data_IF_161180104855
#
_entry.id   IF_161180104855
#
_cell.length_a   1.000
_cell.length_b   1.000
_cell.length_c   1.000
_cell.angle_alpha   90.00
_cell.angle_beta   90.00
_cell.angle_gamma   90.00
#
_symmetry.space_group_name_H-M   'P 1'
#
loop_
_entity.id
_entity.type
_entity.pdbx_description
1 polymer ?
#
# COMPACT_ATOMS: atom_id res chain seq x y z
N UNK A 1 -5.25 21.30 35.79
CA UNK A 1 -5.30 21.09 34.73
C UNK A 1 -4.56 19.49 34.40
N UNK A 2 -4.00 18.89 35.03
CA UNK A 2 -3.53 17.57 34.52
C UNK A 2 -4.60 16.89 34.79
N UNK A 3 -5.48 16.66 35.59
CA UNK A 3 -6.65 15.46 35.77
C UNK A 3 -7.27 15.49 34.13
N UNK A 4 -7.69 16.73 33.36
CA UNK A 4 -7.92 16.37 31.94
C UNK A 4 -7.25 15.74 30.93
N UNK A 5 -5.86 16.07 30.63
CA UNK A 5 -4.99 15.75 30.22
C UNK A 5 -4.77 13.71 30.49
N UNK A 6 -4.51 13.26 31.91
CA UNK A 6 -5.09 12.10 31.96
C UNK A 6 -5.72 11.71 31.52
N UNK A 7 -7.25 12.08 31.86
CA UNK A 7 -8.30 11.42 30.91
C UNK A 7 -8.21 11.25 29.32
N UNK A 8 -7.66 12.39 28.90
CA UNK A 8 -7.49 12.32 27.36
C UNK A 8 -6.94 11.07 27.03
N UNK A 9 -5.38 10.67 27.48
CA UNK A 9 -4.51 10.11 27.73
C UNK A 9 -5.58 8.35 27.37
N UNK A 10 -6.45 8.17 28.49
CA UNK A 10 -7.39 6.89 28.75
C UNK A 10 -8.15 6.63 27.92
N UNK A 11 -9.18 8.11 27.80
CA UNK A 11 -9.77 7.49 26.28
C UNK A 11 -9.39 7.28 25.09
N UNK A 12 -8.08 7.71 24.66
CA UNK A 12 -7.18 7.61 23.60
C UNK A 12 -6.36 6.28 23.54
N UNK A 13 -6.07 5.74 24.48
CA UNK A 13 -5.13 4.85 24.83
C UNK A 13 -6.11 3.27 25.32
N UNK A 14 -6.78 3.68 26.06
CA UNK A 14 -7.68 2.35 26.81
C UNK A 14 -9.05 1.52 25.99
N UNK A 15 -9.56 0.49 26.28
CA UNK A 15 -10.41 0.11 25.41
C UNK A 15 -11.79 0.56 26.24
N UNK A 16 -11.23 1.31 27.31
CA UNK A 16 -12.52 1.41 28.48
C UNK A 16 -11.89 2.33 29.63
N UNK A 17 -12.73 3.83 29.64
CA UNK A 17 -12.37 4.16 30.92
C UNK A 17 -13.27 4.39 32.22
N UNK A 18 -13.40 4.37 33.18
CA UNK A 18 -14.25 4.56 34.51
C UNK A 18 -14.47 6.31 34.19
N UNK A 19 -15.52 6.90 34.35
CA UNK A 19 -15.31 8.10 34.96
C UNK A 19 -16.38 8.15 36.28
N UNK A 20 -15.69 8.76 37.51
CA UNK A 20 -16.01 9.18 38.67
C UNK A 20 -17.16 10.86 38.67
N UNK A 21 -18.38 10.28 38.58
CA UNK A 21 -18.80 12.02 38.70
C UNK A 21 -19.16 12.07 40.40
N UNK A 22 -18.82 12.88 41.36
CA UNK A 22 -19.16 13.52 42.52
C UNK A 22 -19.42 14.76 42.59
N UNK A 23 -20.57 15.38 43.49
CA UNK A 23 -21.32 16.20 43.31
C UNK A 23 -22.11 16.08 45.01
N UNK A 24 -22.74 16.93 45.16
CA UNK A 24 -23.56 17.52 46.39
C UNK A 24 -25.00 17.88 45.73
N UNK A 25 -25.56 17.20 46.00
CA UNK A 25 -27.37 17.39 45.63
C UNK A 25 -27.69 18.39 46.85
N UNK A 26 -28.74 19.40 46.63
CA UNK A 26 -29.85 20.13 47.38
C UNK A 26 -31.35 19.93 47.58
N UNK A 27 -31.86 18.54 47.39
CA UNK A 27 -32.91 18.71 47.21
C UNK A 27 -34.24 19.21 47.94
N UNK A 28 -34.91 19.32 47.64
CA UNK A 28 -36.26 20.17 47.89
C UNK A 28 -37.28 19.39 47.80
N UNK A 29 -38.10 19.30 48.94
CA UNK A 29 -39.12 18.24 49.41
C UNK A 29 -40.14 18.88 49.59
N UNK A 30 -41.25 19.08 48.60
CA UNK A 30 -42.47 19.82 49.22
C UNK A 30 -43.34 18.84 49.51
N UNK A 31 -43.99 19.56 51.05
CA UNK A 31 -44.64 18.37 51.91
C UNK A 31 -45.72 19.94 52.38
N UNK A 32 -47.43 18.88 53.01
CA UNK A 32 -48.14 19.37 52.73
C UNK A 32 -48.08 20.57 54.24
N UNK A 33 -47.18 20.82 54.65
CA UNK A 33 -46.81 22.11 55.70
C UNK A 33 -45.40 23.13 54.98
N UNK A 34 -44.73 22.93 54.01
CA UNK A 34 -43.90 23.82 52.88
C UNK A 34 -42.83 22.65 53.14
N UNK A 35 -42.39 23.60 52.19
CA UNK A 35 -40.80 22.84 51.76
C UNK A 35 -39.81 22.88 52.74
N UNK A 36 -39.30 21.32 52.46
CA UNK A 36 -37.79 21.13 53.22
C UNK A 36 -36.87 21.16 52.17
N UNK A 37 -36.04 21.88 52.23
CA UNK A 37 -34.64 21.28 52.14
C UNK A 37 -33.73 20.27 52.37
N UNK A 38 -33.35 19.65 52.19
CA UNK A 38 -32.16 18.50 52.54
C UNK A 38 -30.47 19.18 51.81
N UNK A 39 -29.62 19.22 52.93
CA UNK A 39 -28.71 20.07 52.57
C UNK A 39 -27.59 18.66 52.18
N UNK A 40 -26.24 19.29 51.95
CA UNK A 40 -25.09 18.09 51.80
C UNK A 40 -25.49 16.30 51.15
N UNK A 41 -26.26 16.22 50.77
CA UNK A 41 -26.00 14.87 50.08
C UNK A 41 -25.23 14.93 49.31
N UNK A 42 -24.32 14.20 49.46
CA UNK A 42 -23.07 13.52 48.54
C UNK A 42 -23.60 12.61 47.64
N UNK A 43 -23.54 12.55 46.45
CA UNK A 43 -23.73 11.15 45.82
C UNK A 43 -22.10 11.16 44.88
N UNK A 44 -21.92 9.60 45.11
CA UNK A 44 -21.15 9.42 43.79
C UNK A 44 -21.43 8.35 42.55
N UNK A 45 -21.06 8.45 41.35
CA UNK A 45 -21.56 7.62 40.59
C UNK A 45 -20.33 7.50 39.74
N UNK A 46 -20.39 5.95 38.82
CA UNK A 46 -19.13 5.88 38.76
C UNK A 46 -20.11 5.27 37.25
N UNK A 47 -19.19 5.57 36.12
CA UNK A 47 -20.04 5.08 34.72
C UNK A 47 -18.77 4.83 33.46
N UNK A 48 -18.39 3.42 32.96
CA UNK A 48 -18.06 3.33 32.28
C UNK A 48 -17.81 3.81 31.16
N UNK A 49 -17.16 4.12 30.23
CA UNK A 49 -17.19 4.88 28.65
C UNK A 49 -16.01 4.03 27.99
N UNK A 50 -16.85 3.74 26.85
CA UNK A 50 -15.95 3.02 25.80
C UNK A 50 -14.61 4.19 25.37
N UNK A 51 -13.34 3.44 25.46
CA UNK A 51 -12.56 4.31 24.68
C UNK A 51 -12.48 4.22 23.35
N UNK A 52 -10.65 4.69 23.09
CA UNK A 52 -10.45 4.15 21.03
C UNK A 52 -9.34 3.39 21.30
N UNK A 53 -8.92 2.48 22.15
CA UNK A 53 -7.91 1.95 22.42
C UNK A 53 -7.02 1.85 21.19
N UNK A 54 -6.28 3.03 21.61
CA UNK A 54 -5.19 3.48 20.24
C UNK A 54 -6.20 3.06 18.61
N UNK A 55 -7.28 2.86 18.46
CA UNK A 55 -7.61 2.19 17.26
C UNK A 55 -7.49 1.22 16.54
N UNK A 56 -7.28 0.18 17.96
CA UNK A 56 -6.79 -1.08 17.44
C UNK A 56 -7.70 -2.29 17.17
N UNK A 57 -9.07 -1.81 18.05
CA UNK A 57 -10.17 -2.66 17.87
C UNK A 57 -11.65 -1.58 17.46
N UNK A 58 -12.04 -1.85 16.81
CA UNK A 58 -11.31 -2.45 15.62
C UNK A 58 -10.28 -1.42 14.72
N UNK A 59 -8.93 -2.08 14.05
CA UNK A 59 -7.68 -1.56 13.80
C UNK A 59 -8.42 -0.41 12.48
N UNK A 60 -7.36 0.18 12.53
CA UNK A 60 -7.30 1.36 10.99
C UNK A 60 -7.33 0.57 9.94
N UNK A 61 -8.02 0.77 9.29
CA UNK A 61 -8.56 0.28 7.53
C UNK A 61 -7.88 0.92 6.35
N UNK A 62 -6.82 0.75 5.63
CA UNK A 62 -6.67 1.41 4.22
C UNK A 62 -7.94 1.62 3.46
N UNK A 63 -8.67 2.42 2.97
CA UNK A 63 -9.52 2.28 2.11
C UNK A 63 -8.98 2.49 0.71
N UNK A 64 -8.36 3.73 0.73
CA UNK A 64 -7.36 4.20 -0.44
C UNK A 64 -6.67 4.61 -0.61
N UNK A 65 -5.49 4.70 -2.04
CA UNK A 65 -4.21 5.07 -1.96
C UNK A 65 -4.44 5.94 -2.87
N UNK A 66 -4.02 7.33 -3.11
CA UNK A 66 -4.21 7.83 -4.52
C UNK A 66 -2.43 8.59 -4.12
N UNK A 67 -1.81 8.61 -5.50
CA UNK A 67 -0.60 9.66 -5.56
C UNK A 67 -1.12 11.11 -6.19
N UNK A 68 -0.28 11.85 -5.04
CA UNK A 68 -0.39 13.04 -5.16
C UNK A 68 1.02 14.10 -5.83
N UNK A 69 1.19 14.90 -5.96
CA UNK A 69 1.91 15.81 -6.17
C UNK A 69 3.22 15.18 -5.91
N UNK A 70 4.19 14.75 -7.16
CA UNK A 70 5.22 14.02 -7.12
C UNK A 70 6.80 15.18 -7.49
N UNK A 71 7.78 15.13 -7.30
CA UNK A 71 9.44 16.00 -7.54
C UNK A 71 10.02 14.57 -7.53
N UNK A 72 11.06 14.93 -8.31
CA UNK A 72 11.99 14.08 -8.61
C UNK A 72 12.14 12.78 -7.22
N UNK A 73 12.81 13.54 -6.35
CA UNK A 73 12.70 12.41 -4.43
C UNK A 73 11.96 12.62 -3.94
N UNK A 74 10.67 13.30 -4.31
CA UNK A 74 9.12 12.62 -3.13
C UNK A 74 8.22 12.40 -3.67
N UNK A 75 7.46 11.74 -3.55
CA UNK A 75 6.30 11.55 -3.86
C UNK A 75 4.64 12.12 -2.59
N UNK A 76 4.42 12.46 -2.99
CA UNK A 76 2.87 12.79 -2.01
C UNK A 76 1.85 11.43 -2.22
N UNK A 77 1.87 10.76 -1.04
CA UNK A 77 0.80 9.42 -1.03
C UNK A 77 -0.40 10.34 -0.49
N UNK A 78 -1.62 10.05 -0.91
CA UNK A 78 -2.87 10.38 -0.75
C UNK A 78 -3.51 9.10 -0.18
N UNK A 79 -3.68 9.22 1.14
CA UNK A 79 -4.65 8.20 1.50
C UNK A 79 -5.67 8.39 2.68
N UNK A 80 -6.90 7.32 2.23
CA UNK A 80 -8.34 7.14 2.95
C UNK A 80 -8.42 6.57 3.83
N UNK A 81 -8.30 6.70 4.54
CA UNK A 81 -8.05 5.74 6.18
C UNK A 81 -9.51 6.17 6.81
N UNK A 82 -10.17 4.51 7.16
CA UNK A 82 -11.70 4.02 7.90
C UNK A 82 -10.88 3.90 9.54
N UNK A 83 -11.73 4.32 10.12
CA UNK A 83 -11.40 4.90 11.81
C UNK A 83 -12.42 4.73 12.26
N UNK A 84 -12.55 3.70 13.86
CA UNK A 84 -14.17 3.32 14.14
C UNK A 84 -13.91 3.89 15.72
N UNK A 85 -15.33 4.97 16.30
CA UNK A 85 -15.00 5.63 17.42
C UNK A 85 -15.57 4.52 17.97
N UNK A 86 -15.92 3.13 18.76
CA UNK A 86 -16.95 3.03 19.78
C UNK A 86 -17.45 3.55 20.55
N UNK A 87 -17.09 4.64 21.03
CA UNK A 87 -17.14 5.85 21.95
C UNK A 87 -18.86 6.52 21.68
N UNK A 88 -19.45 6.76 22.24
CA UNK A 88 -21.22 7.24 22.25
C UNK A 88 -20.98 9.10 22.06
N UNK A 89 -19.06 9.27 22.13
CA UNK A 89 -19.10 11.00 22.00
C UNK A 89 -17.92 10.87 21.63
N UNK A 90 -17.64 12.12 20.16
CA UNK A 90 -17.42 12.29 19.41
C UNK A 90 -15.64 13.17 20.01
N UNK A 91 -14.65 12.76 19.64
CA UNK A 91 -13.26 13.45 20.09
C UNK A 91 -12.39 14.54 18.94
N UNK A 92 -12.46 15.72 18.98
CA UNK A 92 -11.86 16.26 18.14
C UNK A 92 -10.41 16.25 18.81
N UNK A 93 -9.27 16.05 17.81
CA UNK A 93 -7.72 15.99 18.08
C UNK A 93 -6.97 16.84 17.09
N UNK A 94 -7.60 17.35 16.54
CA UNK A 94 -7.22 18.30 15.13
C UNK A 94 -6.44 18.17 14.82
N UNK A 95 -5.31 18.62 14.27
CA UNK A 95 -3.92 18.49 13.44
C UNK A 95 -3.32 17.42 13.93
N UNK A 96 -3.12 16.38 13.54
CA UNK A 96 -2.39 15.55 13.93
C UNK A 96 -0.92 14.61 12.99
N UNK A 97 -0.05 14.90 13.36
CA UNK A 97 1.14 14.37 12.42
C UNK A 97 1.61 13.34 12.89
N UNK A 98 2.41 11.93 12.56
CA UNK A 98 2.50 11.02 13.11
C UNK A 98 3.83 10.04 12.15
N UNK A 99 4.94 9.82 12.51
CA UNK A 99 5.73 9.03 12.14
C UNK A 99 5.17 7.60 12.13
N UNK A 100 5.41 7.28 10.43
CA UNK A 100 4.99 5.96 10.21
C UNK A 100 6.32 5.35 10.00
N UNK A 101 6.22 4.22 10.66
CA UNK A 101 7.43 3.29 10.66
C UNK A 101 7.07 2.09 9.99
N UNK A 102 8.25 1.76 8.72
CA UNK A 102 8.00 0.68 7.95
C UNK A 102 9.95 -0.14 8.60
N UNK A 103 9.43 -1.55 9.16
CA UNK A 103 10.59 -2.18 9.68
C UNK A 103 11.34 -1.48 10.83
N UNK A 104 10.85 -0.65 11.93
CA UNK A 104 11.14 0.15 12.85
C UNK A 104 12.14 1.50 12.70
N UNK A 105 12.38 1.56 10.97
CA UNK A 105 12.52 2.73 10.35
C UNK A 105 11.33 3.58 9.81
N UNK A 106 12.13 5.27 9.64
CA UNK A 106 11.15 5.94 9.15
C UNK A 106 10.73 6.10 8.03
N UNK A 107 9.63 5.42 7.42
CA UNK A 107 9.31 5.55 6.10
C UNK A 107 9.09 6.78 5.63
N UNK A 108 7.38 8.02 6.54
CA UNK A 108 7.11 9.24 6.20
C UNK A 108 6.35 9.33 7.53
N UNK A 109 6.32 10.84 7.43
CA UNK A 109 5.72 11.43 8.53
C UNK A 109 3.87 11.42 7.71
N UNK A 110 3.20 10.93 8.26
CA UNK A 110 1.61 11.01 8.30
C UNK A 110 1.32 12.06 8.50
N UNK A 111 0.62 13.18 8.17
CA UNK A 111 -0.56 14.52 8.19
C UNK A 111 -2.12 13.88 7.88
N UNK A 112 -2.48 14.69 9.01
CA UNK A 112 -3.99 14.87 9.21
C UNK A 112 -4.11 16.00 9.24
N UNK A 113 -4.70 17.10 8.69
CA UNK A 113 -5.24 18.46 8.91
C UNK A 113 -6.30 18.65 10.33
N UNK A 114 -7.33 17.37 10.47
CA UNK A 114 -8.38 17.90 11.15
C UNK A 114 -8.86 16.60 11.62
N UNK A 115 -8.22 15.89 12.52
CA UNK A 115 -9.01 14.33 13.21
C UNK A 115 -9.86 14.46 13.78
N UNK A 116 -11.45 14.61 13.52
CA UNK A 116 -12.31 14.10 14.07
C UNK A 116 -12.99 12.84 14.15
N UNK A 117 -12.84 11.72 15.48
CA UNK A 117 -13.75 10.41 15.40
C UNK A 117 -14.97 11.02 16.15
N UNK A 118 -15.92 11.17 14.93
CA UNK A 118 -17.66 11.08 15.57
C UNK A 118 -18.01 9.19 15.80
N UNK A 119 -18.94 8.99 16.97
CA UNK A 119 -18.93 7.92 16.89
C UNK A 119 -19.70 6.99 15.63
N UNK A 120 -19.24 5.66 15.36
CA UNK A 120 -19.23 4.39 14.73
C UNK A 120 -17.81 4.53 13.71
N UNK A 121 -18.25 4.45 12.32
CA UNK A 121 -17.32 4.39 11.14
C UNK A 121 -17.01 5.82 10.92
N UNK A 122 -15.44 6.56 10.39
CA UNK A 122 -15.15 7.29 9.89
C UNK A 122 -14.02 7.44 8.96
N UNK A 123 -14.21 8.30 7.66
CA UNK A 123 -13.18 8.28 6.95
C UNK A 123 -12.26 9.62 7.03
N UNK A 124 -11.39 9.60 7.15
CA UNK A 124 -10.38 10.49 7.70
C UNK A 124 -9.04 10.59 6.80
N UNK A 125 -8.79 11.65 5.84
CA UNK A 125 -8.40 11.75 4.80
C UNK A 125 -6.52 12.33 5.70
N UNK A 126 -5.70 11.42 5.16
CA UNK A 126 -4.08 11.63 5.47
C UNK A 126 -3.24 11.87 4.26
N UNK A 127 -2.56 12.57 4.40
CA UNK A 127 -1.16 12.69 3.16
C UNK A 127 0.15 12.11 4.20
N UNK A 128 1.38 12.16 3.05
CA UNK A 128 2.73 11.71 3.91
C UNK A 128 3.58 12.09 2.22
N UNK A 129 4.52 12.61 2.88
CA UNK A 129 5.88 12.97 1.73
C UNK A 129 6.77 12.38 1.60
N UNK A 130 6.69 10.89 1.21
CA UNK A 130 7.35 9.94 0.90
C UNK A 130 8.92 10.49 0.22
N UNK A 131 10.21 10.53 1.05
CA UNK A 131 11.09 10.87 0.51
C UNK A 131 12.55 9.74 0.15
N UNK A 132 13.44 9.95 -0.75
CA UNK A 132 14.05 8.59 -0.45
C UNK A 132 14.72 9.15 -0.59
N UNK A 133 15.28 9.05 1.03
CA UNK A 133 17.07 9.72 1.44
C UNK A 133 18.34 9.09 0.86
N UNK A 134 19.25 9.76 0.91
CA UNK A 134 20.66 9.30 0.13
C UNK A 134 21.09 8.16 1.14
N UNK A 135 21.50 7.05 0.53
CA UNK A 135 21.71 5.83 1.01
C UNK A 135 23.14 6.27 2.18
N UNK A 136 24.17 7.28 1.56
CA UNK A 136 25.41 7.77 2.55
C UNK A 136 24.60 8.52 3.46
N UNK A 137 23.74 8.23 3.77
CA UNK A 137 23.49 9.86 4.97
C UNK A 137 22.60 8.69 6.09
N UNK A 138 21.80 7.85 5.52
CA UNK A 138 20.76 6.98 6.24
C UNK A 138 20.62 5.40 5.26
N UNK A 139 21.41 4.64 5.44
CA UNK A 139 21.06 3.47 4.47
C UNK A 139 19.63 2.82 5.24
N UNK A 140 19.89 2.47 6.47
CA UNK A 140 18.83 1.86 7.17
C UNK A 140 17.46 2.39 6.31
N UNK A 141 17.30 3.57 6.41
CA UNK A 141 15.46 4.32 6.14
C UNK A 141 15.58 4.46 4.58
N UNK A 142 17.12 4.93 3.93
CA UNK A 142 16.76 4.30 2.39
C UNK A 142 16.44 3.01 2.19
N UNK A 143 17.23 1.23 2.97
CA UNK A 143 16.23 0.47 2.42
C UNK A 143 15.20 0.27 2.82
N UNK A 144 14.42 0.71 3.84
CA UNK A 144 13.07 0.63 4.71
C UNK A 144 12.34 1.56 3.53
N UNK A 145 12.44 2.66 3.29
CA UNK A 145 11.76 3.20 2.19
C UNK A 145 11.34 2.47 0.54
N UNK A 146 12.92 1.56 0.15
CA UNK A 146 12.95 0.95 -1.05
C UNK A 146 12.14 -0.05 -0.63
N UNK A 147 12.23 -0.95 0.04
CA UNK A 147 11.70 -2.08 0.22
C UNK A 147 9.90 -1.58 0.43
N UNK A 148 9.81 -0.59 0.99
CA UNK A 148 7.81 -0.43 1.50
C UNK A 148 7.24 -0.11 -0.15
N UNK A 149 8.29 0.87 -1.33
CA UNK A 149 7.72 0.95 -2.37
C UNK A 149 7.60 -0.61 -3.28
N UNK A 150 8.66 -1.42 -3.20
CA UNK A 150 8.71 -2.33 -3.94
C UNK A 150 7.83 -3.53 -3.42
N UNK A 151 7.15 -3.86 -2.37
CA UNK A 151 6.49 -4.79 -1.36
C UNK A 151 4.95 -3.93 -2.23
N UNK A 152 4.42 -2.52 -2.19
CA UNK A 152 3.79 -1.97 -2.73
C UNK A 152 3.56 -2.07 -4.61
N UNK A 153 4.57 -1.93 -5.04
CA UNK A 153 4.74 -2.26 -6.59
C UNK A 153 4.30 -3.75 -6.28
N UNK A 154 4.30 -4.93 -5.89
CA UNK A 154 4.28 -6.07 -6.02
C UNK A 154 2.93 -6.49 -5.34
N UNK A 155 2.04 -5.60 -4.87
CA UNK A 155 0.73 -5.73 -4.22
C UNK A 155 0.71 -6.43 -3.16
N UNK A 156 2.04 -6.54 -2.61
CA UNK A 156 2.05 -7.19 -0.78
C UNK A 156 1.28 -6.46 0.12
N UNK A 157 0.83 -6.74 1.03
CA UNK A 157 0.24 -5.53 2.11
C UNK A 157 1.89 -5.53 3.14
N UNK A 158 1.82 -4.24 3.36
CA UNK A 158 2.89 -3.98 4.58
C UNK A 158 2.54 -3.34 5.71
N UNK A 159 3.00 -4.24 6.66
CA UNK A 159 2.74 -3.55 8.51
C UNK A 159 3.43 -2.76 8.56
N UNK A 160 2.31 -1.33 8.92
CA UNK A 160 3.24 -0.49 9.23
C UNK A 160 3.00 0.18 10.74
N UNK A 161 3.87 0.91 11.15
CA UNK A 161 3.18 1.81 12.97
C UNK A 161 3.58 2.71 12.66
N UNK A 162 2.39 3.68 13.08
CA UNK A 162 1.94 4.87 13.52
C UNK A 162 2.59 4.68 14.82
N UNK A 163 3.13 5.93 15.32
CA UNK A 163 3.85 6.51 16.63
C UNK A 163 3.86 7.57 16.78
N UNK A 164 3.12 7.80 17.53
CA UNK A 164 3.27 9.05 18.06
C UNK A 164 4.28 10.14 18.80
N UNK A 165 4.49 11.29 19.30
CA UNK A 165 5.71 12.11 19.44
C UNK A 165 4.96 13.12 20.28
N UNK A 166 5.34 14.12 21.34
CA UNK A 166 4.85 15.28 22.10
C UNK A 166 4.51 16.05 21.05
N UNK A 167 5.08 16.01 19.89
CA UNK A 167 5.20 17.05 19.06
C UNK A 167 3.72 17.02 17.99
N UNK A 168 3.20 15.56 17.47
CA UNK A 168 2.19 14.74 16.97
C UNK A 168 0.85 15.74 16.87
N UNK A 169 0.46 16.60 18.20
CA UNK A 169 -0.68 16.97 18.27
C UNK A 169 -0.28 18.77 18.88
N UNK A 170 -0.99 19.75 18.20
CA UNK A 170 -0.85 21.67 18.57
C UNK A 170 -1.42 21.17 19.95
N UNK A 171 -2.37 20.58 20.44
CA UNK A 171 -3.38 20.66 21.99
C UNK A 171 -2.56 20.02 23.15
N UNK A 172 -1.91 21.25 23.89
CA UNK A 172 -0.84 20.41 25.22
C UNK A 172 -1.49 19.56 25.39
N UNK A 173 -3.20 19.51 26.17
CA UNK A 173 -3.44 18.06 26.95
C UNK A 173 -3.31 16.78 26.12
N UNK A 174 -3.48 16.91 24.90
CA UNK A 174 -3.02 15.49 23.80
C UNK A 174 -1.63 15.11 23.78
N UNK A 175 -0.64 16.05 23.89
CA UNK A 175 0.63 15.89 24.17
C UNK A 175 0.74 14.58 24.87
N UNK A 176 0.58 14.58 26.18
CA UNK A 176 0.94 13.40 26.75
C UNK A 176 0.19 11.89 26.14
N UNK A 177 -0.97 11.99 25.80
CA UNK A 177 -1.37 10.64 25.00
C UNK A 177 -0.70 10.22 23.86
N UNK A 178 -0.08 11.39 22.62
CA UNK A 178 0.17 10.94 21.26
C UNK A 178 1.64 10.75 21.64
N UNK A 179 2.23 11.01 22.66
CA UNK A 179 3.34 10.11 23.08
C UNK A 179 4.32 8.94 23.37
N UNK A 180 2.73 8.55 23.80
CA UNK A 180 2.96 7.07 23.75
C UNK A 180 1.71 6.08 23.07
N UNK A 181 1.37 7.08 22.16
CA UNK A 181 0.29 6.43 21.10
C UNK A 181 1.08 5.65 19.95
N UNK A 182 0.85 4.33 19.66
CA UNK A 182 1.57 3.24 18.87
C UNK A 182 0.23 2.85 18.09
N UNK A 183 -0.06 3.04 16.95
CA UNK A 183 -1.29 2.14 16.14
C UNK A 183 -0.59 1.71 15.19
N UNK A 184 -0.62 -0.19 14.93
CA UNK A 184 -0.48 -0.69 13.50
C UNK A 184 -1.25 -1.24 12.51
N UNK A 185 -1.14 -0.76 11.41
CA UNK A 185 -1.88 -0.54 10.27
C UNK A 185 -1.45 -1.05 9.44
N UNK A 186 -2.35 -2.05 8.28
CA UNK A 186 -1.23 -2.75 7.28
C UNK A 186 -1.82 -1.93 5.89
N UNK A 187 -0.96 -1.29 5.50
CA UNK A 187 -0.99 -0.55 4.33
C UNK A 187 -1.02 -2.02 3.05
N UNK A 188 -2.01 -1.49 2.50
CA UNK A 188 -2.35 -2.47 1.21
C UNK A 188 -1.16 -2.30 -0.06
N UNK A 189 -0.82 -3.07 -0.72
CA UNK A 189 -0.30 -3.34 -2.01
C UNK A 189 -0.84 -2.78 -3.04
N UNK A 190 -0.50 -2.65 -4.08
CA UNK A 190 -1.26 -2.09 -5.46
C UNK A 190 -2.37 -3.53 -5.88
N UNK A 191 -3.49 -2.91 -6.06
CA UNK A 191 -4.70 -3.75 -6.15
C UNK A 191 -4.72 -4.53 -7.53
N UNK A 192 -3.72 -3.84 -8.72
CA UNK A 192 -3.77 -4.93 -10.04
C UNK A 192 -2.22 -5.03 -9.73
N UNK A 193 -1.88 -5.51 -10.93
CA UNK A 193 -0.72 -5.69 -10.80
C UNK A 193 -0.04 -4.75 -11.91
N UNK A 194 1.06 -4.32 -12.18
CA UNK A 194 1.61 -3.38 -13.28
C UNK A 194 1.55 -4.33 -14.57
N UNK A 195 2.06 -5.72 -14.38
CA UNK A 195 1.94 -6.27 -15.75
C UNK A 195 0.91 -6.95 -15.70
N UNK A 196 0.22 -6.78 -17.09
CA UNK A 196 -1.45 -7.29 -17.26
C UNK A 196 -0.83 -8.77 -17.85
N UNK A 197 -0.07 -9.21 -18.71
CA UNK A 197 0.09 -10.17 -19.69
C UNK A 197 1.65 -9.33 -20.49
N UNK A 198 2.05 -10.75 -20.87
CA UNK A 198 3.32 -10.86 -22.14
C UNK A 198 2.67 -11.49 -23.02
N UNK A 199 3.46 -11.19 -24.20
CA UNK A 199 3.31 -12.00 -25.53
C UNK A 199 4.70 -12.03 -26.30
N UNK A 200 5.57 -13.64 -26.40
CA UNK A 200 6.38 -13.74 -27.29
C UNK A 200 6.14 -13.60 -28.47
N UNK A 201 6.75 -13.31 -29.85
CA UNK A 201 6.50 -13.41 -31.27
C UNK A 201 7.79 -14.50 -31.34
N UNK A 202 7.28 -15.47 -32.01
CA UNK A 202 8.20 -16.82 -32.04
C UNK A 202 7.70 -17.82 -32.49
N UNK A 203 8.48 -18.05 -34.17
CA UNK A 203 7.98 -19.40 -34.46
C UNK A 203 8.66 -20.39 -34.02
N UNK A 204 7.93 -21.37 -33.44
CA UNK A 204 8.53 -22.59 -32.86
C UNK A 204 8.43 -23.98 -33.96
N UNK A 205 9.60 -23.86 -34.43
CA UNK A 205 10.31 -24.81 -35.34
C UNK A 205 11.01 -25.84 -34.99
N UNK A 206 11.81 -26.47 -36.09
CA UNK A 206 12.90 -27.50 -35.60
C UNK A 206 14.45 -27.13 -35.01
N UNK A 207 14.22 -25.17 -34.61
CA UNK A 207 15.57 -24.57 -33.83
C UNK A 207 14.72 -23.82 -32.88
N UNK A 208 15.13 -23.46 -31.62
CA UNK A 208 14.36 -22.64 -30.26
C UNK A 208 15.25 -21.72 -30.79
N UNK A 209 14.66 -20.06 -31.11
CA UNK A 209 15.62 -19.20 -31.35
C UNK A 209 16.52 -19.00 -30.53
N UNK A 210 17.26 -17.91 -30.56
CA UNK A 210 18.49 -17.38 -29.24
C UNK A 210 17.57 -15.89 -29.03
N UNK A 211 16.66 -15.56 -29.71
CA UNK A 211 16.25 -14.40 -29.23
C UNK A 211 14.92 -14.02 -30.28
N UNK A 212 14.08 -13.93 -29.12
CA UNK A 212 12.37 -13.57 -29.84
C UNK A 212 12.05 -12.18 -29.40
N UNK A 213 10.99 -11.47 -30.30
CA UNK A 213 10.55 -10.62 -29.85
C UNK A 213 9.09 -10.38 -28.66
N UNK A 214 9.40 -9.60 -27.78
CA UNK A 214 7.91 -9.75 -26.92
C UNK A 214 7.89 -8.64 -26.66
N UNK A 215 6.17 -8.51 -26.08
CA UNK A 215 5.90 -7.22 -25.96
C UNK A 215 5.22 -7.58 -24.16
N UNK A 216 5.15 -6.60 -23.59
CA UNK A 216 4.36 -6.51 -22.46
C UNK A 216 3.04 -5.70 -22.72
N UNK A 217 1.97 -5.76 -21.83
CA UNK A 217 0.88 -5.24 -21.60
C UNK A 217 1.10 -4.75 -19.98
N UNK A 218 1.28 -3.53 -20.22
CA UNK A 218 1.31 -2.21 -18.59
C UNK A 218 0.22 -2.13 -18.04
N UNK A 219 -0.31 -2.43 -16.67
CA UNK A 219 -1.60 -1.73 -16.25
C UNK A 219 -1.42 -1.01 -15.30
N UNK A 220 -1.59 0.30 -15.73
CA UNK A 220 -1.43 1.72 -14.27
C UNK A 220 -2.41 1.61 -14.03
N UNK A 221 -2.96 1.59 -12.57
CA UNK A 221 -4.17 1.78 -12.42
C UNK A 221 -3.96 2.72 -11.23
N UNK A 222 -2.45 3.44 -11.46
CA UNK A 222 -2.06 4.97 -10.15
C UNK A 222 -2.90 6.09 -11.15
N UNK A 223 -3.09 7.17 -10.15
CA UNK A 223 -3.13 8.40 -10.91
C UNK A 223 -2.12 9.07 -11.60
N UNK A 224 -1.01 9.01 -11.82
CA UNK A 224 0.17 9.90 -11.87
C UNK A 224 0.51 8.36 -12.97
N UNK A 225 1.28 9.35 -14.37
CA UNK A 225 2.13 8.68 -15.60
C UNK A 225 2.88 7.64 -14.92
N UNK A 226 3.37 6.58 -15.24
CA UNK A 226 4.32 5.77 -15.37
C UNK A 226 5.11 5.33 -15.98
N UNK A 227 6.40 5.41 -16.19
CA UNK A 227 7.24 5.17 -17.49
C UNK A 227 8.85 4.74 -16.66
N UNK A 228 8.85 3.33 -17.62
CA UNK A 228 10.13 2.79 -17.25
C UNK A 228 11.63 3.30 -17.67
N UNK A 229 12.04 3.65 -17.18
CA UNK A 229 13.74 4.68 -17.51
C UNK A 229 14.60 3.01 -17.67
N UNK A 230 14.34 2.18 -16.80
CA UNK A 230 15.05 0.88 -16.94
C UNK A 230 14.50 -0.35 -16.30
N UNK A 231 14.39 -1.48 -17.00
CA UNK A 231 13.74 -2.39 -16.84
C UNK A 231 15.09 -3.90 -17.11
N UNK A 232 15.27 -4.57 -16.08
CA UNK A 232 16.06 -5.90 -15.95
C UNK A 232 15.06 -6.33 -15.32
N UNK A 233 14.44 -7.48 -16.10
CA UNK A 233 13.69 -8.23 -15.48
C UNK A 233 13.66 -9.92 -16.39
N UNK A 234 14.10 -10.87 -15.35
CA UNK A 234 13.73 -11.88 -15.55
C UNK A 234 12.54 -12.72 -15.41
N UNK A 235 12.50 -13.36 -16.65
CA UNK A 235 11.04 -14.73 -16.99
C UNK A 235 11.83 -15.97 -16.59
N UNK A 236 10.74 -16.41 -15.94
CA UNK A 236 10.73 -18.09 -15.05
C UNK A 236 9.22 -18.22 -15.80
N UNK A 237 9.38 -19.84 -16.07
CA UNK A 237 8.20 -20.65 -15.86
C UNK A 237 8.21 -21.69 -15.06
N UNK A 238 7.29 -22.38 -14.42
CA UNK A 238 7.06 -23.23 -13.55
C UNK A 238 7.16 -24.47 -14.57
N UNK A 239 8.25 -25.36 -14.10
CA UNK A 239 8.74 -26.91 -14.96
C UNK A 239 7.72 -28.13 -14.23
N UNK A 240 6.57 -27.96 -12.76
CA UNK A 240 5.79 -28.94 -12.39
C UNK A 240 4.58 -27.80 -12.08
N UNK A 241 3.35 -28.06 -12.16
CA UNK A 241 2.19 -27.07 -12.38
C UNK A 241 1.17 -27.83 -12.05
N UNK A 242 0.21 -27.86 -10.88
CA UNK A 242 -0.52 -28.30 -10.76
C UNK A 242 -2.11 -28.46 -11.33
N UNK A 243 -3.14 -29.27 -11.20
CA UNK A 243 -3.78 -29.23 -12.00
C UNK A 243 -4.89 -27.81 -12.04
N UNK A 244 -4.48 -26.99 -10.87
CA UNK A 244 -5.39 -25.41 -10.38
C UNK A 244 -4.71 -24.95 -10.49
N UNK A 245 -3.58 -24.58 -11.18
CA UNK A 245 -2.99 -23.03 -11.91
C UNK A 245 -1.49 -22.89 -10.81
N UNK A 246 -1.33 -23.77 -10.11
CA UNK A 246 -0.43 -23.09 -8.88
C UNK A 246 0.99 -24.08 -8.94
N UNK A 247 2.17 -23.87 -8.87
CA UNK A 247 3.23 -24.01 -9.15
C UNK A 247 3.70 -24.89 -8.22
N UNK A 248 4.14 -26.04 -8.08
CA UNK A 248 4.23 -27.35 -7.21
C UNK A 248 6.23 -27.30 -6.94
N UNK A 249 6.89 -26.46 -7.64
CA UNK A 249 7.71 -26.11 -7.62
C UNK A 249 8.31 -24.56 -6.66
N UNK A 250 7.17 -23.97 -6.79
CA UNK A 250 7.48 -22.79 -6.02
C UNK A 250 8.14 -22.84 -4.48
N UNK A 251 9.33 -21.99 -4.53
CA UNK A 251 9.30 -20.71 -4.76
C UNK A 251 10.54 -21.05 -6.02
N UNK A 252 10.83 -22.33 -5.77
CA UNK A 252 12.18 -22.59 -6.64
C UNK A 252 11.51 -22.96 -8.40
N UNK A 253 11.31 -21.64 -9.37
CA UNK A 253 10.89 -21.96 -10.58
C UNK A 253 11.87 -22.05 -11.43
N UNK A 254 12.84 -23.13 -11.05
CA UNK A 254 14.18 -23.38 -12.14
C UNK A 254 15.16 -22.13 -12.49
N UNK A 255 15.80 -22.58 -13.77
CA UNK A 255 16.29 -21.36 -14.27
C UNK A 255 15.49 -20.68 -15.15
N UNK A 256 16.01 -19.37 -15.26
CA UNK A 256 15.29 -18.05 -16.34
C UNK A 256 15.07 -18.66 -17.65
N UNK A 257 14.51 -18.54 -18.43
CA UNK A 257 14.55 -18.68 -19.67
C UNK A 257 14.48 -17.59 -20.58
N UNK A 258 14.50 -16.55 -19.92
CA UNK A 258 15.05 -15.35 -20.70
C UNK A 258 15.22 -14.56 -19.95
N UNK A 259 15.68 -12.87 -20.24
CA UNK A 259 14.96 -11.62 -20.15
C UNK A 259 14.93 -10.59 -20.58
N UNK A 260 13.68 -10.03 -19.85
CA UNK A 260 13.23 -8.52 -21.11
C UNK A 260 14.02 -7.54 -20.94
N UNK A 261 14.81 -7.47 -21.53
CA UNK A 261 15.16 -6.45 -22.12
C UNK A 261 16.91 -5.86 -21.15
N UNK A 262 17.70 -5.60 -21.82
CA UNK A 262 19.35 -5.36 -21.19
C UNK A 262 20.06 -4.18 -21.31
N UNK A 263 19.42 -3.05 -21.62
CA UNK A 263 19.68 -1.86 -21.88
C UNK A 263 18.97 -0.68 -21.23
N UNK A 264 19.11 0.51 -21.51
CA UNK A 264 18.63 1.90 -20.86
C UNK A 264 17.26 2.04 -21.83
N UNK A 265 16.42 2.39 -21.20
CA UNK A 265 15.27 2.85 -21.81
C UNK A 265 15.09 4.15 -21.97
N UNK A 266 16.40 4.68 -20.90
CA UNK A 266 16.20 6.24 -20.91
C UNK A 266 15.63 7.43 -22.04
N UNK A 267 15.97 6.72 -23.22
CA UNK A 267 16.21 7.46 -24.33
C UNK A 267 15.09 7.33 -24.79
N UNK A 268 13.96 6.30 -24.76
CA UNK A 268 12.83 5.78 -25.39
C UNK A 268 11.60 4.89 -24.19
N UNK A 269 11.58 5.87 -23.58
CA UNK A 269 10.79 4.91 -21.89
C UNK A 269 9.67 4.26 -22.39
N UNK A 270 9.45 3.42 -21.99
CA UNK A 270 8.38 2.86 -22.10
C UNK A 270 7.12 3.76 -20.83
N UNK A 271 6.06 3.81 -21.48
CA UNK A 271 5.02 4.78 -20.68
C UNK A 271 3.67 4.50 -20.64
N UNK A 272 3.62 4.62 -19.18
CA UNK A 272 1.81 4.03 -19.17
C UNK A 272 1.12 4.95 -18.27
N UNK A 273 0.34 5.56 -19.27
CA UNK A 273 -0.31 7.04 -18.64
C UNK A 273 -1.10 6.41 -17.55
N UNK A 274 -1.29 7.56 -17.04
CA UNK A 274 -2.45 6.77 -16.00
C UNK A 274 -4.19 6.49 -15.95
N UNK A 275 -4.14 5.52 -15.26
CA UNK A 275 -5.39 4.93 -15.75
C UNK A 275 -5.75 3.55 -16.79
N UNK A 276 -4.21 3.30 -17.04
CA UNK A 276 -4.33 3.29 -18.79
C UNK A 276 -4.01 1.34 -18.35
N UNK A 277 -4.21 0.91 -20.33
CA UNK A 277 -3.58 -0.28 -20.18
C UNK A 277 -2.63 0.30 -21.44
N UNK A 278 -0.87 -0.08 -21.14
CA UNK A 278 -0.32 0.27 -22.53
C UNK A 278 0.56 -0.75 -22.69
N UNK A 279 0.90 -1.33 -24.05
CA UNK A 279 1.38 -2.03 -24.49
C UNK A 279 2.74 -1.19 -24.81
N UNK A 280 3.71 -2.22 -24.64
CA UNK A 280 5.16 -1.76 -25.03
C UNK A 280 5.54 -2.26 -26.47
N UNK A 281 6.35 -1.23 -26.75
CA UNK A 281 7.03 -1.58 -28.13
C UNK A 281 7.42 -3.15 -28.04
N UNK A 282 7.39 -3.53 -29.38
CA UNK A 282 8.43 -5.29 -29.24
C UNK A 282 10.21 -5.39 -29.04
N UNK A 283 10.52 -5.60 -27.83
CA UNK A 283 11.31 -5.84 -27.37
C UNK A 283 12.34 -6.87 -27.55
N UNK A 284 13.91 -6.92 -27.73
CA UNK A 284 14.57 -8.85 -28.05
C UNK A 284 14.47 -9.11 -26.73
N UNK A 285 13.71 -10.29 -26.35
CA UNK A 285 13.99 -11.17 -25.03
C UNK A 285 15.48 -12.10 -25.58
N UNK A 286 15.99 -11.78 -24.71
CA UNK A 286 17.72 -13.23 -25.17
C UNK A 286 16.79 -14.25 -24.13
N UNK A 287 16.84 -15.38 -24.76
CA UNK A 287 16.87 -16.49 -24.24
C UNK A 287 17.86 -17.29 -23.93
N UNK A 288 17.71 -17.91 -22.30
CA UNK A 288 18.90 -18.45 -21.82
C UNK A 288 19.37 -20.21 -21.61
N UNK A 289 20.06 -20.79 -22.09
CA UNK A 289 19.76 -21.92 -21.74
C UNK A 289 19.60 -22.79 -22.93
N UNK A 290 18.77 -24.20 -22.20
CA UNK A 290 18.35 -25.39 -23.17
C UNK A 290 16.62 -25.00 -22.64
N UNK A 291 16.26 -24.14 -23.59
CA UNK A 291 14.91 -23.58 -22.64
C UNK A 291 13.64 -24.71 -24.00
N UNK A 292 14.37 -25.22 -24.36
CA UNK A 292 13.27 -26.29 -25.30
C UNK A 292 11.73 -26.55 -24.62
N UNK A 293 11.93 -27.52 -23.33
CA UNK A 293 11.27 -27.97 -22.61
C UNK A 293 9.73 -26.87 -22.08
N UNK A 294 10.74 -26.27 -21.22
CA UNK A 294 9.72 -24.50 -21.54
C UNK A 294 9.07 -23.40 -22.03
N UNK A 295 9.69 -23.61 -23.66
CA UNK A 295 8.88 -23.43 -24.48
C UNK A 295 7.97 -24.06 -24.85
N UNK A 296 8.01 -25.24 -24.68
CA UNK A 296 6.87 -26.53 -24.90
C UNK A 296 5.65 -26.19 -23.89
N UNK A 297 6.43 -26.23 -22.74
CA UNK A 297 5.22 -25.98 -21.81
C UNK A 297 4.33 -24.59 -21.94
N UNK A 298 4.79 -23.55 -22.21
CA UNK A 298 4.28 -22.49 -22.56
C UNK A 298 3.36 -22.04 -23.57
N UNK A 299 3.77 -22.96 -24.94
CA UNK A 299 2.90 -23.32 -26.10
C UNK A 299 1.75 -24.37 -25.69
N UNK A 300 1.95 -24.99 -24.59
CA UNK A 300 0.79 -26.35 -24.66
C UNK A 300 -0.16 -24.96 -23.41
N UNK A 301 0.33 -24.53 -22.29
CA UNK A 301 -0.44 -23.97 -21.34
C UNK A 301 -0.83 -22.66 -21.68
N UNK A 302 0.10 -22.17 -22.41
CA UNK A 302 -0.29 -20.65 -23.21
C UNK A 302 -2.18 -20.72 -23.76
N UNK A 303 -2.35 -21.85 -24.67
CA UNK A 303 -3.39 -21.92 -24.97
C UNK A 303 -4.53 -21.72 -24.42
N UNK A 304 -4.48 -22.33 -23.01
CA UNK A 304 -5.33 -22.84 -21.70
C UNK A 304 -5.28 -21.48 -21.02
N UNK A 305 -4.32 -20.32 -20.97
CA UNK A 305 -4.37 -19.13 -19.76
C UNK A 305 -3.97 -19.60 -18.42
N UNK A 306 -3.05 -20.52 -18.73
CA UNK A 306 -3.04 -21.64 -17.38
C UNK A 306 -1.23 -21.61 -17.37
N UNK A 307 -0.18 -20.94 -17.66
CA UNK A 307 1.42 -20.91 -17.85
C UNK A 307 1.60 -20.38 -16.70
N UNK A 308 1.57 -20.96 -15.72
CA UNK A 308 2.27 -20.16 -14.51
C UNK A 308 3.79 -19.75 -14.30
N UNK A 309 3.93 -18.50 -14.59
CA UNK A 309 5.26 -17.37 -15.01
C UNK A 309 5.29 -17.07 -13.79
N UNK A 310 6.50 -16.11 -13.04
CA UNK A 310 7.31 -15.66 -12.53
C UNK A 310 8.32 -14.40 -13.12
N UNK A 311 7.75 -13.46 -12.76
CA UNK A 311 8.74 -12.19 -13.60
C UNK A 311 9.29 -11.82 -12.52
N UNK A 312 10.59 -11.49 -12.18
CA UNK A 312 11.16 -10.36 -11.33
C UNK A 312 12.56 -9.77 -11.71
N UNK A 313 12.68 -8.52 -10.98
CA UNK A 313 14.02 -8.27 -11.34
C UNK A 313 14.61 -6.94 -10.78
N UNK A 314 14.96 -5.64 -11.62
CA UNK A 314 14.97 -4.06 -10.84
C UNK A 314 14.82 -3.88 -11.82
N UNK A 315 13.47 -2.44 -11.71
CA UNK A 315 13.12 -1.49 -12.40
C UNK A 315 13.53 -0.45 -11.76
N UNK A 316 13.92 0.48 -12.82
CA UNK A 316 14.02 2.20 -12.46
C UNK A 316 12.35 2.52 -13.12
N UNK A 317 11.33 3.05 -12.45
CA UNK A 317 10.47 3.72 -12.75
C UNK A 317 10.44 5.65 -12.52
N UNK A 318 9.80 6.13 -13.23
CA UNK A 318 9.65 7.72 -12.73
C UNK A 318 7.92 7.41 -12.89
N UNK A 319 7.30 7.81 -11.79
CA UNK A 319 6.03 7.79 -11.32
C UNK A 319 5.33 9.41 -11.31
N UNK A 320 4.48 9.89 -11.98
CA UNK A 320 4.87 11.70 -12.20
C UNK A 320 6.40 11.84 -12.44
N UNK A 321 6.54 12.55 -11.63
CA UNK A 321 8.04 12.96 -11.75
C UNK A 321 8.88 12.39 -10.55
N UNK A 322 8.44 11.30 -9.42
CA UNK A 322 9.30 10.67 -8.72
C UNK A 322 10.08 8.99 -9.00
N UNK A 323 11.47 9.53 -9.14
CA UNK A 323 12.35 8.28 -10.09
C UNK A 323 12.55 7.48 -8.83
N UNK A 324 12.01 6.16 -8.69
CA UNK A 324 12.22 5.10 -7.81
C UNK A 324 13.11 3.90 -8.71
N UNK A 325 14.01 2.93 -7.93
CA UNK A 325 14.20 1.94 -8.42
C UNK A 325 14.23 0.47 -7.47
N UNK A 326 13.10 -0.08 -7.95
CA UNK A 326 12.07 -0.79 -7.32
C UNK A 326 12.90 -2.38 -7.45
N UNK A 327 13.00 -3.25 -7.01
CA UNK A 327 12.78 -4.73 -6.82
C UNK A 327 11.43 -5.32 -7.34
N UNK A 328 11.08 -5.58 -8.56
CA UNK A 328 9.49 -5.91 -9.11
C UNK A 328 9.65 -7.11 -8.89
N UNK A 329 8.79 -8.13 -8.67
CA UNK A 329 8.46 -9.21 -8.71
C UNK A 329 6.93 -9.65 -8.94
N UNK A 330 6.24 -10.47 -9.88
CA UNK A 330 4.84 -10.92 -10.16
C UNK A 330 5.04 -12.34 -10.47
N UNK A 331 4.00 -12.84 -9.76
CA UNK A 331 3.64 -14.47 -10.10
C UNK A 331 2.68 -14.61 -10.96
N UNK A 332 2.18 -15.53 -11.51
CA UNK A 332 1.18 -15.83 -12.13
C UNK A 332 0.95 -14.49 -13.52
N UNK A 333 2.11 -14.62 -14.19
CA UNK A 333 2.14 -13.60 -15.48
C UNK A 333 1.49 -14.20 -16.72
N UNK A 334 0.40 -14.00 -17.46
CA UNK A 334 -0.10 -14.75 -18.24
C UNK A 334 0.98 -14.57 -19.57
N UNK A 335 2.05 -15.30 -19.92
CA UNK A 335 2.92 -15.11 -21.12
C UNK A 335 1.99 -16.18 -22.45
N UNK A 336 1.77 -15.29 -23.64
CA UNK A 336 1.48 -16.13 -24.71
C UNK A 336 2.33 -16.19 -25.68
N UNK A 337 1.95 -17.39 -26.33
CA UNK A 337 3.30 -17.40 -27.41
C UNK A 337 2.25 -17.08 -29.03
N UNK A 338 2.83 -15.86 -29.49
CA UNK A 338 2.44 -16.01 -30.93
C UNK A 338 3.39 -15.89 -31.94
N UNK A 339 2.54 -16.41 -33.65
CA UNK A 339 3.81 -16.34 -34.32
C UNK A 339 4.62 -15.04 -34.81
N UNK A 340 5.60 -15.11 -35.49
CA UNK A 340 6.59 -13.77 -35.72
C UNK A 340 5.67 -13.19 -36.96
N UNK A 341 5.01 -13.29 -37.85
CA UNK A 341 3.97 -12.50 -38.35
C UNK A 341 3.37 -11.07 -37.44
N UNK A 342 2.76 -11.63 -36.57
CA UNK A 342 1.66 -10.55 -35.44
C UNK A 342 2.63 -9.87 -34.83
N UNK A 343 3.81 -9.67 -34.85
CA UNK A 343 4.51 -8.87 -34.11
C UNK A 343 3.96 -7.16 -34.33
N UNK A 344 3.06 -6.52 -33.61
CA UNK A 344 2.70 -5.30 -33.67
C UNK A 344 3.58 -4.51 -34.08
N UNK A 345 3.51 -3.64 -35.31
CA UNK A 345 3.93 -2.20 -35.57
C UNK A 345 3.51 -1.35 -34.41
N UNK A 346 4.26 -0.24 -34.02
CA UNK A 346 4.12 0.30 -32.93
C UNK A 346 2.75 1.32 -32.45
N UNK A 347 1.93 0.44 -32.19
CA UNK A 347 0.26 1.27 -32.39
C UNK A 347 -0.13 0.94 -30.78
N UNK A 348 -0.37 2.68 -30.20
CA UNK A 348 -0.82 2.16 -28.81
C UNK A 348 -2.01 1.38 -28.75
N UNK A 349 -2.81 0.59 -27.65
CA UNK A 349 -3.99 0.13 -27.59
C UNK A 349 -4.76 0.90 -27.21
N UNK A 350 -5.95 0.97 -27.37
CA UNK A 350 -7.24 1.35 -26.74
C UNK A 350 -7.47 0.96 -25.52
N UNK A 351 -8.18 1.34 -24.76
CA UNK A 351 -8.95 0.74 -23.46
C UNK A 351 -10.61 0.25 -24.25
N UNK A 352 -10.88 -1.19 -24.18
CA UNK A 352 -12.37 -0.88 -23.77
C UNK A 352 -12.95 -0.15 -23.22
N UNK A 353 -14.27 0.02 -23.74
CA UNK A 353 -14.81 1.08 -23.15
C UNK A 353 -14.94 0.16 -21.52
N UNK A 354 -15.24 1.01 -20.42
CA UNK A 354 -15.83 0.63 -19.34
C UNK A 354 -17.64 -0.10 -19.36
N UNK A 355 -17.24 -0.96 -19.57
CA UNK A 355 -19.09 -2.18 -19.27
C UNK A 355 -19.99 -1.34 -17.71
#
# INVERSE_FOLDING_TARGET
MPRFSAFLEQILLTPTVTIRFRGHAVPTVRLVIGDVSLSNITFEQRTVLQGLDSFAQPPITVVDVNVGVSTETSIILLVTLGLTNPSIFSVQLGPVHLPLLFNNSLATMAYVDDLVAYPGFNLVYAHGNVTIPDVSVDPARHDAVMQFLSQYMRGMPSNVTLRGMNESSSYPELQPAFSVFEANITFPGLVSPLVANATLYMDIGLSVPTAANGTLMINNSLNADVRLLNASLYVYICPNETAHGVCDSAPDYGDAIGYFYHGDLSLNPVVAPAHTLSRTKPYIIDMVGSIWDDLLILLQESEDHRANTKLNGTVVAQVGNFLCTVFYEQLNVDVFVAPTSDTPTNVPLQLPAPT
#
